data_IF_647008042576
#
_entry.id   IF_647008042576
#
_cell.length_a   1.000
_cell.length_b   1.000
_cell.length_c   1.000
_cell.angle_alpha   90.00
_cell.angle_beta   90.00
_cell.angle_gamma   90.00
#
_symmetry.space_group_name_H-M   'P 1'
#
loop_
_entity.id
_entity.type
_entity.pdbx_description
1 polymer ?
#
# COMPACT_ATOMS: atom_id res chain seq x y z
N UNK A 1 -61.28 22.96 -28.62
CA UNK A 1 -60.96 22.31 -26.91
C UNK A 1 -60.66 21.05 -27.06
N UNK A 2 -59.15 20.82 -26.78
CA UNK A 2 -58.35 19.43 -26.07
C UNK A 2 -57.03 19.83 -27.14
N UNK A 3 -55.83 19.96 -25.99
CA UNK A 3 -54.73 19.60 -26.15
C UNK A 3 -54.11 18.68 -25.80
N UNK A 4 -53.73 17.77 -26.91
CA UNK A 4 -53.02 16.55 -26.85
C UNK A 4 -51.45 16.74 -26.43
N UNK A 5 -51.06 16.72 -25.29
CA UNK A 5 -49.64 17.02 -24.78
C UNK A 5 -48.54 15.59 -24.78
N UNK A 6 -47.63 15.62 -25.90
CA UNK A 6 -46.90 14.53 -26.36
C UNK A 6 -45.91 14.60 -25.28
N UNK A 7 -45.56 13.60 -24.45
CA UNK A 7 -44.58 13.86 -23.40
C UNK A 7 -43.20 12.74 -24.12
N UNK A 8 -42.38 13.77 -24.48
CA UNK A 8 -41.31 13.35 -25.01
C UNK A 8 -40.48 12.50 -23.95
N UNK A 9 -40.31 11.44 -24.10
CA UNK A 9 -39.02 10.36 -22.85
C UNK A 9 -38.06 10.28 -23.61
N UNK A 10 -37.18 11.82 -22.98
CA UNK A 10 -35.70 11.93 -23.63
C UNK A 10 -34.91 10.51 -22.69
N UNK A 11 -34.53 9.11 -23.20
CA UNK A 11 -33.97 8.24 -22.57
C UNK A 11 -32.25 8.76 -22.41
N UNK A 12 -32.11 8.82 -21.23
CA UNK A 12 -30.64 8.96 -20.80
C UNK A 12 -30.31 7.62 -20.99
N UNK A 13 -29.80 6.67 -22.00
CA UNK A 13 -28.70 5.71 -22.20
C UNK A 13 -27.40 6.24 -21.57
N UNK A 14 -27.63 5.98 -19.72
CA UNK A 14 -26.42 5.90 -18.62
C UNK A 14 -25.50 4.80 -19.32
N UNK A 15 -24.02 4.55 -19.91
CA UNK A 15 -23.53 3.06 -20.03
C UNK A 15 -23.37 2.63 -19.01
N UNK A 16 -23.26 1.33 -18.84
CA UNK A 16 -23.18 0.78 -18.23
C UNK A 16 -21.76 0.88 -16.98
N UNK A 17 -21.48 1.35 -16.66
CA UNK A 17 -20.67 1.25 -14.97
C UNK A 17 -20.31 -0.07 -14.55
N UNK A 18 -19.33 -0.89 -15.55
CA UNK A 18 -19.45 -2.53 -15.30
C UNK A 18 -19.46 -2.29 -13.66
N UNK A 19 -19.91 -2.59 -12.75
CA UNK A 19 -20.09 -3.40 -11.21
C UNK A 19 -19.02 -4.34 -11.72
N UNK A 20 -18.17 -4.55 -11.12
CA UNK A 20 -17.32 -6.22 -10.71
C UNK A 20 -18.15 -6.53 -9.45
N UNK A 21 -18.89 -7.38 -10.04
CA UNK A 21 -20.13 -8.11 -9.85
C UNK A 21 -19.83 -9.75 -9.36
N UNK A 22 -18.57 -9.79 -8.53
CA UNK A 22 -18.45 -11.23 -7.45
C UNK A 22 -16.92 -11.03 -6.77
N UNK A 23 -17.06 -11.43 -5.61
CA UNK A 23 -16.14 -11.89 -4.90
C UNK A 23 -14.83 -12.94 -5.63
N UNK A 24 -15.71 -13.79 -6.81
CA UNK A 24 -15.24 -13.90 -7.86
C UNK A 24 -13.74 -13.47 -8.75
N UNK A 25 -14.45 -11.96 -9.02
CA UNK A 25 -13.62 -11.21 -9.71
C UNK A 25 -12.53 -10.61 -8.48
N UNK A 26 -12.62 -10.67 -7.83
CA UNK A 26 -11.62 -10.08 -6.85
C UNK A 26 -10.68 -11.32 -6.76
N UNK A 27 -10.57 -12.27 -6.84
CA UNK A 27 -9.33 -13.11 -6.78
C UNK A 27 -8.87 -13.33 -8.08
N UNK A 28 -9.52 -12.98 -9.27
CA UNK A 28 -9.19 -13.23 -10.37
C UNK A 28 -8.30 -11.48 -10.67
N UNK A 29 -8.56 -10.56 -10.32
CA UNK A 29 -7.55 -9.30 -9.56
C UNK A 29 -6.72 -9.51 -9.04
N UNK A 30 -6.90 -10.23 -8.11
CA UNK A 30 -5.37 -10.38 -7.20
C UNK A 30 -4.49 -11.14 -7.86
N UNK A 31 -4.89 -12.31 -8.74
CA UNK A 31 -4.43 -13.34 -9.77
C UNK A 31 -3.60 -12.32 -11.00
N UNK A 32 -4.12 -11.34 -11.26
CA UNK A 32 -3.67 -10.73 -12.64
C UNK A 32 -2.66 -9.39 -12.33
N UNK A 33 -3.33 -9.03 -11.26
CA UNK A 33 -3.21 -6.92 -11.19
C UNK A 33 -2.52 -7.12 -9.48
N UNK A 34 -2.87 -8.19 -8.48
CA UNK A 34 -1.81 -8.19 -7.66
C UNK A 34 -2.84 -7.63 -6.19
N UNK A 35 -2.41 -8.08 -5.02
CA UNK A 35 -3.14 -7.61 -4.06
C UNK A 35 -3.37 -5.88 -3.39
N UNK A 36 -2.52 -5.57 -4.15
CA UNK A 36 -2.41 -3.83 -4.12
C UNK A 36 -4.33 -3.35 -5.05
N UNK A 37 -3.89 -3.72 -5.89
CA UNK A 37 -5.11 -3.67 -6.67
C UNK A 37 -6.80 -4.12 -6.29
N UNK A 38 -6.49 -4.89 -5.21
CA UNK A 38 -7.83 -5.73 -4.33
C UNK A 38 -8.02 -4.39 -3.48
N UNK A 39 -6.81 -3.92 -2.77
CA UNK A 39 -7.15 -2.57 -1.49
C UNK A 39 -8.05 -1.25 -2.17
N UNK A 40 -6.96 -0.87 -3.60
CA UNK A 40 -7.76 0.07 -4.23
C UNK A 40 -8.78 0.18 -4.64
N UNK A 41 -9.41 -1.13 -5.18
CA UNK A 41 -11.07 -1.20 -5.75
C UNK A 41 -11.14 -1.54 -4.55
N UNK A 42 -11.29 -1.97 -3.12
CA UNK A 42 -12.21 -1.74 -1.67
C UNK A 42 -12.06 -0.17 -1.26
N UNK A 43 -11.22 0.64 -1.93
CA UNK A 43 -10.92 1.94 -1.25
C UNK A 43 -11.82 2.92 -1.81
N UNK A 44 -11.67 2.33 -3.41
CA UNK A 44 -12.40 3.30 -4.28
C UNK A 44 -13.94 2.66 -4.05
N UNK A 45 -14.54 1.77 -3.49
CA UNK A 45 -15.82 1.48 -3.22
C UNK A 45 -16.03 2.06 -1.88
N UNK A 46 -15.58 1.97 -0.94
CA UNK A 46 -15.46 2.86 0.12
C UNK A 46 -15.91 4.31 0.05
N UNK A 47 -15.26 4.78 -0.74
CA UNK A 47 -15.48 6.32 -1.42
C UNK A 47 -17.12 6.57 -2.33
N UNK A 48 -17.42 5.85 -2.78
CA UNK A 48 -18.88 6.11 -3.41
C UNK A 48 -19.97 5.70 -2.62
N UNK A 49 -21.21 5.82 -2.81
CA UNK A 49 -22.64 5.79 -2.08
C UNK A 49 -22.27 4.82 -1.34
N UNK A 50 -23.09 5.10 0.21
CA UNK A 50 -23.44 4.15 1.10
C UNK A 50 -24.08 2.95 0.31
N UNK A 51 -24.87 2.61 -0.75
CA UNK A 51 -25.66 1.66 -1.99
C UNK A 51 -24.69 0.64 -1.43
N UNK A 52 -22.80 1.17 -2.22
CA UNK A 52 -22.18 -0.43 -2.20
C UNK A 52 -20.97 -0.37 -1.05
N UNK A 53 -21.45 -0.19 0.34
CA UNK A 53 -20.80 -0.31 1.32
C UNK A 53 -20.45 -1.83 1.56
N UNK A 54 -21.55 -2.64 1.25
CA UNK A 54 -20.92 -4.42 1.71
C UNK A 54 -20.42 -4.73 0.51
N UNK A 55 -20.60 -4.16 -0.74
CA UNK A 55 -19.27 -4.91 -1.82
C UNK A 55 -17.95 -4.56 -1.35
N UNK A 56 -17.85 -3.40 -1.00
CA UNK A 56 -16.47 -2.65 -0.76
C UNK A 56 -16.14 -3.83 0.68
N UNK A 57 -16.56 -4.15 1.94
CA UNK A 57 -16.49 -4.61 2.92
C UNK A 57 -16.01 -6.18 3.06
N UNK A 58 -16.97 -6.78 1.51
CA UNK A 58 -16.87 -8.40 1.06
C UNK A 58 -15.58 -8.43 0.58
N UNK A 59 -15.08 -7.47 -0.36
CA UNK A 59 -14.00 -7.10 -0.84
C UNK A 59 -12.80 -6.79 -0.42
N UNK A 60 -12.78 -6.18 1.09
CA UNK A 60 -11.55 -5.95 1.51
C UNK A 60 -11.12 -7.48 2.29
N UNK A 61 -12.60 -7.88 3.11
CA UNK A 61 -12.57 -9.25 3.51
C UNK A 61 -12.22 -10.13 2.52
N UNK A 62 -12.29 -10.45 1.39
CA UNK A 62 -11.99 -10.90 0.33
C UNK A 62 -9.81 -11.21 0.26
N UNK A 63 -9.81 -10.51 0.19
CA UNK A 63 -8.13 -9.78 0.41
C UNK A 63 -7.55 -9.79 1.20
N UNK A 64 -8.18 -9.96 2.91
CA UNK A 64 -7.58 -10.52 3.98
C UNK A 64 -7.48 -11.77 4.05
N UNK A 65 -8.97 -12.52 3.12
CA UNK A 65 -8.38 -13.72 3.05
C UNK A 65 -7.58 -14.15 2.77
N UNK A 66 -7.29 -13.91 1.75
CA UNK A 66 -6.06 -14.55 0.63
C UNK A 66 -5.07 -14.14 1.35
N UNK A 67 -4.57 -12.96 1.60
CA UNK A 67 -3.13 -12.21 2.36
C UNK A 67 -2.72 -13.52 4.09
N UNK A 68 -3.96 -14.10 4.45
CA UNK A 68 -3.78 -14.63 5.39
C UNK A 68 -3.01 -16.18 4.91
N UNK A 69 -3.47 -16.40 4.01
CA UNK A 69 -3.22 -17.67 3.56
C UNK A 69 -1.44 -17.82 2.29
N UNK A 70 -1.54 -16.50 2.29
CA UNK A 70 -0.39 -16.25 1.29
C UNK A 70 0.87 -15.35 2.21
N UNK A 71 1.27 -15.85 3.29
CA UNK A 71 1.76 -14.97 3.98
C UNK A 71 3.43 -14.20 3.47
N UNK A 72 3.63 -14.40 2.57
CA UNK A 72 4.85 -14.44 1.94
C UNK A 72 4.31 -13.25 0.87
N UNK A 73 2.99 -12.80 0.03
CA UNK A 73 2.61 -11.36 0.03
C UNK A 73 1.92 -10.65 1.07
N UNK A 74 1.60 -11.50 2.23
CA UNK A 74 1.32 -10.15 3.09
C UNK A 74 2.48 -9.67 3.45
N UNK A 75 3.77 -9.95 4.05
CA UNK A 75 5.34 -9.48 4.36
C UNK A 75 5.70 -8.83 2.82
N UNK A 76 5.35 -8.84 2.04
CA UNK A 76 5.93 -8.18 0.72
C UNK A 76 5.03 -7.18 0.26
N UNK A 77 3.54 -7.47 0.06
CA UNK A 77 3.14 -6.62 -0.34
C UNK A 77 2.34 -5.33 0.74
N UNK A 78 1.88 -6.23 1.35
CA UNK A 78 1.19 -5.19 2.41
C UNK A 78 2.11 -4.63 3.87
N UNK A 79 3.19 -5.39 3.93
CA UNK A 79 4.07 -4.59 5.32
C UNK A 79 4.82 -3.61 5.05
N UNK A 80 5.03 -3.86 3.20
CA UNK A 80 6.13 -2.96 2.81
C UNK A 80 5.74 -1.54 2.07
N UNK A 81 4.43 -1.53 2.50
CA UNK A 81 4.03 -0.09 1.87
C UNK A 81 4.54 1.30 2.88
N UNK A 82 4.78 2.08 1.71
CA UNK A 82 5.33 3.41 2.93
C UNK A 82 3.91 4.29 3.62
N UNK A 83 2.83 3.74 3.08
CA UNK A 83 1.90 4.50 3.92
C UNK A 83 1.07 4.17 5.12
N UNK A 84 2.22 2.96 5.86
CA UNK A 84 2.42 3.15 6.85
C UNK A 84 3.22 4.06 7.76
N UNK A 85 4.24 5.02 7.25
CA UNK A 85 5.11 5.39 7.98
C UNK A 85 4.33 7.05 7.73
N UNK A 86 3.08 7.18 7.56
CA UNK A 86 2.34 8.59 7.81
C UNK A 86 1.80 7.83 8.62
N UNK A 87 1.32 6.92 9.06
CA UNK A 87 0.25 6.02 10.25
C UNK A 87 1.02 6.46 11.53
N UNK A 88 0.54 7.11 12.57
CA UNK A 88 0.49 7.58 14.29
C UNK A 88 0.65 6.01 14.76
N UNK A 89 -0.02 5.03 14.11
CA UNK A 89 0.17 3.42 14.90
C UNK A 89 1.04 2.43 14.53
N UNK A 90 0.77 1.56 15.03
CA UNK A 90 1.75 0.35 14.86
C UNK A 90 1.76 -0.13 13.76
N UNK A 91 2.82 -0.25 12.47
CA UNK A 91 2.69 -0.83 10.91
C UNK A 91 2.39 -2.43 11.16
N UNK A 92 1.97 -2.82 10.48
CA UNK A 92 2.11 -4.61 10.50
C UNK A 92 3.15 -5.40 10.52
N UNK A 93 2.56 -6.84 11.26
CA UNK A 93 3.86 -7.51 11.79
C UNK A 93 4.10 -8.57 10.54
N UNK A 94 5.08 -8.64 9.93
CA UNK A 94 5.30 -9.45 9.16
C UNK A 94 4.58 -11.11 9.44
N UNK A 95 4.89 -11.50 10.66
CA UNK A 95 5.00 -12.40 10.96
C UNK A 95 3.26 -12.84 11.57
N UNK A 96 2.87 -11.97 10.96
CA UNK A 96 1.01 -11.92 11.97
C UNK A 96 0.09 -11.96 10.47
N UNK A 97 0.19 -12.93 9.79
CA UNK A 97 -0.78 -12.88 8.76
C UNK A 97 -2.29 -12.92 8.91
N UNK A 98 -2.72 -13.63 10.25
CA UNK A 98 -3.48 -13.70 11.69
C UNK A 98 -4.26 -12.12 11.74
N UNK A 99 -3.76 -11.32 11.45
CA UNK A 99 -4.09 -9.79 11.79
C UNK A 99 -4.27 -8.92 10.57
N UNK A 100 -4.19 -9.83 9.26
CA UNK A 100 -4.44 -9.03 8.00
C UNK A 100 -5.92 -8.25 7.56
N UNK A 101 -6.94 -8.59 8.58
CA UNK A 101 -8.31 -8.29 8.12
C UNK A 101 -8.32 -6.71 8.79
N UNK A 102 -7.64 -6.70 9.99
CA UNK A 102 -7.38 -5.37 10.57
C UNK A 102 -6.91 -4.60 9.48
N UNK A 103 -5.40 -4.52 9.00
CA UNK A 103 -4.98 -3.84 8.16
C UNK A 103 -5.63 -3.39 6.86
N UNK A 104 -6.04 -4.63 6.06
CA UNK A 104 -6.57 -4.31 4.96
C UNK A 104 -7.89 -3.34 5.01
N UNK A 105 -8.86 -3.81 6.29
CA UNK A 105 -9.58 -2.91 6.48
C UNK A 105 -9.43 -1.39 6.78
N UNK A 106 -8.62 -0.82 7.65
CA UNK A 106 -7.46 0.16 7.22
C UNK A 106 -7.42 0.65 5.98
N UNK A 107 -6.44 -0.06 5.40
CA UNK A 107 -5.93 0.80 4.08
C UNK A 107 -7.07 0.89 3.29
N UNK A 108 -7.88 -0.19 3.10
CA UNK A 108 -9.75 0.36 2.52
C UNK A 108 -10.40 1.39 3.01
N UNK A 109 -10.23 1.69 4.34
CA UNK A 109 -11.03 2.96 4.43
C UNK A 109 -10.56 4.12 4.87
N UNK A 110 -9.42 3.89 5.39
CA UNK A 110 -8.34 5.40 5.06
C UNK A 110 -7.66 5.55 7.03
N UNK A 111 -6.76 6.46 6.47
CA UNK A 111 -6.42 6.75 7.98
C UNK A 111 -6.01 8.23 8.29
N UNK A 112 -7.00 9.28 7.39
CA UNK A 112 -6.55 10.26 7.96
C UNK A 112 -7.27 10.45 8.64
N UNK A 113 -8.55 10.48 9.52
CA UNK A 113 -9.12 10.56 10.63
C UNK A 113 -9.73 9.89 12.18
N UNK A 114 -10.01 10.31 12.59
CA UNK A 114 -10.58 9.31 13.83
C UNK A 114 -11.86 8.65 13.55
N UNK A 115 -12.41 8.85 12.79
CA UNK A 115 -13.88 8.31 11.68
C UNK A 115 -13.53 7.03 11.02
N UNK A 116 -12.56 7.79 10.12
CA UNK A 116 -12.19 6.33 9.23
C UNK A 116 -11.52 5.26 10.30
N UNK A 117 -10.86 5.96 11.27
CA UNK A 117 -10.08 4.72 11.62
C UNK A 117 -10.99 3.83 12.99
N UNK A 118 -12.21 4.85 13.29
CA UNK A 118 -13.46 4.06 14.27
C UNK A 118 -14.32 3.02 13.32
N UNK A 119 -14.25 3.60 11.97
CA UNK A 119 -14.95 2.72 11.10
C UNK A 119 -14.48 1.34 10.33
N UNK A 120 -13.25 1.88 10.48
CA UNK A 120 -12.09 0.51 10.12
C UNK A 120 -12.18 -0.56 11.44
N UNK A 121 -12.18 -0.19 12.30
CA UNK A 121 -12.30 -1.33 13.41
C UNK A 121 -13.45 -1.66 14.33
N UNK A 122 -14.58 -0.73 13.52
CA UNK A 122 -15.96 -1.31 13.57
C UNK A 122 -16.22 -2.54 12.59
N UNK A 123 -15.82 -2.19 11.63
CA UNK A 123 -15.88 -3.51 10.42
C UNK A 123 -14.72 -4.57 10.96
N UNK A 124 -13.76 -4.26 11.14
CA UNK A 124 -12.94 -5.57 11.59
C UNK A 124 -13.31 -6.13 12.78
N UNK A 125 -14.16 -5.63 13.56
CA UNK A 125 -15.01 -6.17 14.58
C UNK A 125 -15.71 -7.32 14.75
N UNK A 126 -16.71 -6.66 13.67
CA UNK A 126 -17.74 -7.04 12.91
C UNK A 126 -17.66 -8.92 12.23
N UNK A 127 -16.59 -8.62 11.63
CA UNK A 127 -15.81 -9.70 10.73
C UNK A 127 -15.21 -10.92 10.99
N UNK A 128 -14.48 -10.03 12.10
CA UNK A 128 -13.62 -11.02 13.00
C UNK A 128 -13.53 -12.01 12.85
N UNK A 129 -15.28 -12.33 14.06
CA UNK A 129 -15.66 -14.07 13.98
C UNK A 129 -15.32 -15.06 12.85
N UNK A 130 -15.89 -14.19 11.22
CA UNK A 130 -16.03 -15.33 10.55
C UNK A 130 -14.65 -15.31 9.66
N UNK A 131 -13.66 -13.99 9.79
CA UNK A 131 -12.38 -14.59 9.59
C UNK A 131 -11.49 -15.78 10.28
N UNK A 132 -11.56 -15.79 11.68
CA UNK A 132 -11.23 -16.50 12.44
C UNK A 132 -11.96 -17.46 12.45
N UNK A 133 -12.67 -18.06 11.72
CA UNK A 133 -13.79 -19.61 11.24
C UNK A 133 -13.19 -19.77 9.82
N UNK A 134 -12.50 -18.77 9.14
CA UNK A 134 -11.69 -18.88 7.52
C UNK A 134 -13.59 -19.44 6.57
N UNK A 135 -14.12 -18.02 7.19
CA UNK A 135 -15.99 -18.16 6.21
C UNK A 135 -15.40 -17.55 5.00
N UNK A 136 -15.98 -18.17 4.09
CA UNK A 136 -15.42 -18.62 2.64
C UNK A 136 -15.86 -16.77 2.11
N UNK A 137 -15.31 -15.95 1.18
CA UNK A 137 -15.82 -14.92 1.10
C UNK A 137 -16.89 -14.53 0.35
N UNK A 138 -17.48 -15.49 0.34
CA UNK A 138 -18.75 -15.61 -1.13
C UNK A 138 -20.25 -15.99 0.02
N UNK A 139 -19.89 -15.92 0.64
CA UNK A 139 -21.07 -16.44 1.95
C UNK A 139 -20.56 -15.37 3.09
N UNK A 140 -19.70 -14.12 3.06
CA UNK A 140 -19.46 -12.83 4.07
C UNK A 140 -20.90 -12.25 3.49
N UNK A 141 -21.59 -11.39 2.39
CA UNK A 141 -22.08 -11.08 2.21
C UNK A 141 -23.49 -11.22 2.22
N UNK A 142 -23.57 -12.45 3.02
CA UNK A 142 -25.47 -13.39 3.09
C UNK A 142 -25.02 -13.34 5.04
N UNK A 143 -23.80 -13.22 5.13
CA UNK A 143 -23.77 -13.57 6.93
C UNK A 143 -24.59 -12.45 7.62
N UNK A 144 -23.66 -11.19 6.81
CA UNK A 144 -24.11 -9.79 7.38
C UNK A 144 -25.18 -9.43 6.55
N UNK A 145 -26.22 -9.90 5.90
CA UNK A 145 -27.04 -9.32 5.94
C UNK A 145 -28.09 -10.52 6.99
N UNK A 146 -28.07 -11.29 6.96
CA UNK A 146 -29.36 -12.59 8.24
C UNK A 146 -28.56 -11.69 9.96
N UNK A 147 -27.55 -11.25 9.94
CA UNK A 147 -27.00 -10.53 10.94
C UNK A 147 -27.80 -9.45 10.93
N UNK A 148 -28.65 -8.59 10.26
CA UNK A 148 -28.92 -7.36 10.09
C UNK A 148 -27.61 -6.13 9.79
N UNK A 149 -27.02 -6.56 9.25
CA UNK A 149 -25.83 -5.39 8.98
C UNK A 149 -24.78 -5.48 9.40
N UNK A 150 -23.74 -4.83 9.61
CA UNK A 150 -21.99 -4.52 10.04
C UNK A 150 -22.28 -3.97 11.45
N UNK A 151 -23.16 -2.92 11.58
CA UNK A 151 -23.74 -2.47 12.81
C UNK A 151 -23.61 -3.47 13.69
N UNK A 152 -24.98 -4.24 13.47
CA UNK A 152 -25.46 -4.95 14.15
C UNK A 152 -24.69 -6.02 14.68
N UNK A 153 -23.69 -7.00 13.76
CA UNK A 153 -22.89 -7.45 13.99
C UNK A 153 -21.57 -6.68 14.75
N UNK A 154 -21.25 -6.04 14.51
CA UNK A 154 -20.46 -5.19 15.20
C UNK A 154 -20.55 -4.94 16.92
N UNK A 155 -21.87 -4.79 16.78
CA UNK A 155 -22.84 -4.35 18.45
C UNK A 155 -22.63 -5.95 18.74
N UNK A 156 -23.41 -7.13 18.23
CA UNK A 156 -23.07 -8.49 19.03
C UNK A 156 -21.67 -8.89 19.44
N UNK A 157 -20.67 -8.82 18.41
CA UNK A 157 -19.25 -9.31 18.92
C UNK A 157 -18.72 -8.38 19.80
N UNK A 158 -19.20 -7.16 20.35
CA UNK A 158 -18.47 -6.06 21.35
C UNK A 158 -19.30 -6.90 22.82
N UNK A 159 -20.88 -6.58 22.57
CA UNK A 159 -20.87 -7.50 23.81
C UNK A 159 -20.74 -9.06 24.07
N UNK A 160 -20.29 -9.97 23.35
CA UNK A 160 -19.73 -11.13 23.71
C UNK A 160 -18.37 -11.22 23.98
N UNK A 161 -17.70 -10.20 23.35
CA UNK A 161 -16.07 -9.54 24.36
C UNK A 161 -16.16 -9.48 25.42
N UNK A 162 -17.31 -8.41 26.08
CA UNK A 162 -17.52 -7.97 27.70
C UNK A 162 -18.08 -9.21 27.84
N UNK A 163 -19.03 -10.29 27.71
CA UNK A 163 -19.35 -11.39 28.43
C UNK A 163 -18.08 -12.61 28.64
N UNK A 164 -17.44 -12.72 27.87
CA UNK A 164 -15.86 -13.23 27.81
C UNK A 164 -15.08 -13.02 28.96
N UNK A 165 -14.92 -11.43 28.92
CA UNK A 165 -13.81 -11.50 29.72
C UNK A 165 -14.26 -11.21 31.25
N UNK A 166 -14.17 -12.73 32.13
CA UNK A 166 -14.12 -12.54 33.18
C UNK A 166 -13.23 -12.03 34.13
N UNK A 167 -13.71 -10.85 35.15
CA UNK A 167 -12.59 -9.92 35.84
C UNK A 167 -10.83 -10.30 36.08
N UNK A 168 -10.97 -11.91 36.14
CA UNK A 168 -9.89 -12.27 36.88
C UNK A 168 -8.30 -12.22 36.09
N UNK A 169 -7.95 -11.71 35.04
CA UNK A 169 -7.12 -11.28 34.41
C UNK A 169 -6.45 -10.11 34.11
N UNK A 170 -6.72 -9.34 34.99
CA UNK A 170 -5.98 -8.10 35.34
C UNK A 170 -4.94 -7.72 35.83
N UNK A 171 -4.01 -8.80 36.31
CA UNK A 171 -2.66 -8.68 36.97
C UNK A 171 -1.40 -8.69 36.55
N UNK A 172 -0.99 -8.92 35.16
CA UNK A 172 0.27 -8.79 34.71
C UNK A 172 0.19 -8.52 33.46
N UNK A 173 0.56 -7.00 33.16
CA UNK A 173 1.43 -6.57 31.77
C UNK A 173 2.19 -5.62 32.72
N UNK A 174 4.10 -6.89 33.48
CA UNK A 174 4.88 -6.01 33.22
C UNK A 174 5.93 -5.27 31.95
N UNK A 175 5.54 -3.69 31.89
CA UNK A 175 6.39 -2.97 30.77
C UNK A 175 7.60 -3.63 30.61
N UNK A 176 8.23 -4.15 29.41
CA UNK A 176 9.22 -3.94 28.50
C UNK A 176 10.00 -3.04 27.66
N UNK A 177 10.98 -2.36 27.82
CA UNK A 177 11.69 -1.28 27.49
C UNK A 177 12.16 -2.12 26.40
N UNK A 178 11.88 -1.10 25.04
CA UNK A 178 13.04 -1.25 24.20
C UNK A 178 14.14 -0.66 23.95
N UNK A 179 15.48 -1.54 23.81
CA UNK A 179 15.96 -0.37 23.21
C UNK A 179 16.72 0.72 22.32
N UNK A 180 17.03 1.90 22.83
CA UNK A 180 16.95 3.08 21.39
C UNK A 180 18.81 2.69 21.45
N UNK A 181 18.61 2.04 19.92
CA UNK A 181 19.99 2.59 19.08
C UNK A 181 20.28 1.33 17.79
N UNK A 182 19.23 1.99 17.04
CA UNK A 182 19.55 1.00 15.50
C UNK A 182 19.16 2.20 14.23
N UNK A 183 19.18 3.37 14.38
CA UNK A 183 18.92 4.59 13.68
C UNK A 183 19.95 4.65 12.53
N UNK A 184 21.31 4.15 12.84
CA UNK A 184 22.54 4.47 11.82
C UNK A 184 22.46 4.30 10.51
N UNK A 185 22.24 2.80 10.32
CA UNK A 185 23.23 1.92 9.31
C UNK A 185 22.18 1.44 8.01
N UNK A 186 20.74 1.81 8.41
CA UNK A 186 19.45 1.20 6.83
C UNK A 186 19.68 2.14 5.99
N UNK A 187 20.04 3.63 5.80
CA UNK A 187 20.28 4.47 4.91
C UNK A 187 20.85 4.62 3.74
N UNK A 188 22.36 4.10 3.91
CA UNK A 188 22.82 3.69 2.85
C UNK A 188 22.66 2.87 2.31
N UNK A 189 22.10 1.86 3.13
CA UNK A 189 21.68 0.65 2.13
C UNK A 189 20.04 0.88 1.57
N UNK A 190 19.28 1.65 1.92
CA UNK A 190 17.87 2.05 1.26
C UNK A 190 18.31 2.88 0.10
N UNK A 191 19.22 3.74 0.15
CA UNK A 191 20.20 4.06 -1.26
C UNK A 191 20.60 3.28 -1.97
N UNK A 192 21.08 2.32 -1.80
CA UNK A 192 22.13 1.34 -2.67
C UNK A 192 20.64 0.66 -3.22
N UNK A 193 19.82 0.52 -2.44
CA UNK A 193 18.90 -0.81 -3.26
C UNK A 193 17.99 0.62 -3.98
N UNK A 194 17.62 1.67 -4.04
CA UNK A 194 17.03 2.49 -4.82
C UNK A 194 17.30 2.33 -6.37
N UNK A 195 19.21 2.91 -6.17
CA UNK A 195 19.74 2.47 -7.36
C UNK A 195 19.37 1.84 -7.96
N UNK A 196 19.36 0.47 -8.11
CA UNK A 196 19.18 -0.88 -8.52
C UNK A 196 17.97 -1.24 -8.90
N UNK A 197 16.80 -0.38 -7.89
CA UNK A 197 15.53 -0.72 -8.40
C UNK A 197 15.38 0.39 -9.47
N UNK A 198 15.85 1.43 -9.61
CA UNK A 198 15.58 2.37 -10.63
C UNK A 198 16.23 2.19 -12.34
N UNK A 199 17.28 1.07 -12.20
CA UNK A 199 18.21 0.56 -13.17
C UNK A 199 17.17 -0.54 -13.49
N UNK A 200 16.68 -1.37 -12.61
CA UNK A 200 15.82 -2.24 -12.94
C UNK A 200 14.80 -2.33 -13.73
N UNK A 201 13.60 -1.12 -13.29
CA UNK A 201 12.23 -0.77 -13.55
C UNK A 201 12.24 -0.14 -14.83
N UNK A 202 13.40 0.40 -15.11
CA UNK A 202 13.19 1.05 -16.48
C UNK A 202 13.82 0.16 -17.62
N UNK A 203 14.83 -1.02 -17.02
CA UNK A 203 14.68 -1.72 -18.28
C UNK A 203 13.71 -2.71 -18.47
N UNK A 204 12.96 -2.95 -17.71
CA UNK A 204 12.49 -4.10 -17.54
C UNK A 204 11.16 -3.55 -18.43
N UNK A 205 10.89 -1.98 -18.11
CA UNK A 205 9.87 -1.31 -19.21
C UNK A 205 9.99 -1.44 -20.66
N UNK A 206 11.56 -1.26 -20.73
CA UNK A 206 11.78 -1.19 -22.27
C UNK A 206 11.56 -2.49 -22.57
N UNK A 207 12.37 -3.42 -22.01
CA UNK A 207 12.54 -4.68 -22.68
C UNK A 207 11.03 -5.60 -23.22
N UNK A 208 10.04 -4.91 -22.48
CA UNK A 208 8.53 -5.11 -22.68
C UNK A 208 7.97 -4.84 -23.77
N UNK A 209 8.06 -3.73 -24.24
CA UNK A 209 7.49 -2.92 -25.70
C UNK A 209 8.92 -3.39 -26.99
N UNK A 210 7.97 -4.03 -27.68
CA UNK A 210 8.59 -4.52 -29.07
C UNK A 210 8.01 -3.33 -29.90
N UNK A 211 8.79 -2.78 -30.67
CA UNK A 211 8.74 -2.05 -31.69
C UNK A 211 8.94 -0.41 -31.52
N UNK A 212 9.87 -0.17 -30.12
CA UNK A 212 10.19 1.41 -30.06
C UNK A 212 11.93 1.35 -30.76
N UNK A 213 12.39 2.41 -31.36
CA UNK A 213 13.29 2.59 -31.99
C UNK A 213 14.30 3.05 -30.82
N UNK A 214 15.50 3.01 -31.26
CA UNK A 214 16.73 3.02 -30.23
C UNK A 214 16.94 4.72 -30.08
N UNK A 215 16.19 5.75 -30.71
CA UNK A 215 16.21 6.76 -30.54
C UNK A 215 15.15 6.93 -29.59
N UNK A 216 13.67 6.24 -29.68
CA UNK A 216 12.67 6.89 -29.16
C UNK A 216 12.96 6.48 -27.70
N UNK A 217 13.34 4.75 -27.45
CA UNK A 217 14.06 4.22 -26.64
C UNK A 217 14.66 5.13 -25.60
N UNK A 218 15.79 5.98 -26.00
CA UNK A 218 16.76 7.12 -25.60
C UNK A 218 16.08 8.07 -25.05
N UNK A 219 15.17 8.37 -25.78
CA UNK A 219 14.25 9.79 -25.36
C UNK A 219 13.07 9.31 -24.02
N UNK A 220 12.59 8.73 -23.90
CA UNK A 220 11.93 7.21 -22.69
C UNK A 220 13.08 7.74 -21.74
N UNK A 221 14.23 7.36 -21.98
CA UNK A 221 15.03 6.98 -20.51
C UNK A 221 15.69 8.06 -20.35
N UNK A 222 15.83 9.21 -20.82
CA UNK A 222 15.98 10.18 -20.83
C UNK A 222 14.47 11.36 -19.53
N UNK A 223 13.81 11.23 -19.99
CA UNK A 223 12.56 11.41 -19.58
C UNK A 223 12.26 10.73 -17.97
N UNK A 224 12.20 9.44 -18.12
CA UNK A 224 12.19 8.71 -16.69
C UNK A 224 13.20 9.22 -15.53
N UNK A 225 14.62 9.26 -16.07
CA UNK A 225 15.78 9.82 -15.03
C UNK A 225 15.48 11.05 -14.88
N UNK A 226 14.59 12.07 -16.10
CA UNK A 226 14.34 13.92 -15.26
C UNK A 226 13.45 13.43 -14.71
N UNK A 227 12.62 12.55 -14.63
CA UNK A 227 10.98 12.31 -13.39
C UNK A 227 11.57 11.55 -12.14
N UNK A 228 12.27 10.63 -11.78
CA UNK A 228 13.32 10.22 -10.82
C UNK A 228 14.30 11.50 -10.07
N UNK A 229 15.18 12.11 -11.13
CA UNK A 229 15.47 13.01 -10.84
C UNK A 229 15.02 14.19 -9.75
N UNK A 230 13.73 14.64 -10.37
CA UNK A 230 13.17 15.19 -9.74
C UNK A 230 12.39 15.39 -8.86
N UNK A 231 11.98 13.83 -8.21
CA UNK A 231 11.52 13.06 -7.33
C UNK A 231 12.37 12.90 -6.10
N UNK A 232 13.82 12.63 -6.75
CA UNK A 232 14.96 12.47 -5.34
C UNK A 232 15.37 13.83 -5.44
N UNK A 233 14.66 14.87 -5.56
CA UNK A 233 14.97 16.27 -5.71
C UNK A 233 14.12 16.74 -4.35
N UNK A 234 12.87 16.38 -5.07
CA UNK A 234 11.32 16.79 -3.73
C UNK A 234 11.54 16.05 -2.24
N UNK A 235 12.16 14.67 -2.38
CA UNK A 235 12.51 13.71 -1.09
C UNK A 235 13.55 14.29 -0.13
N UNK A 236 14.46 15.05 -0.93
CA UNK A 236 15.90 15.19 -0.52
C UNK A 236 15.70 16.65 0.31
N UNK A 237 14.29 17.39 -0.74
CA UNK A 237 14.31 19.50 -0.10
C UNK A 237 13.30 18.71 0.99
N UNK A 238 12.01 18.05 0.93
CA UNK A 238 11.31 17.46 2.00
C UNK A 238 12.02 17.02 3.49
N UNK A 239 13.09 16.33 2.83
CA UNK A 239 14.08 15.52 4.28
C UNK A 239 14.47 17.10 5.02
N UNK A 240 15.31 17.89 4.03
CA UNK A 240 16.00 19.29 4.41
C UNK A 240 14.92 19.78 5.13
N UNK A 241 14.02 19.67 5.36
CA UNK A 241 12.88 20.60 6.71
C UNK A 241 12.69 19.80 8.00
N UNK A 242 13.48 18.13 8.25
CA UNK A 242 13.48 17.48 9.61
C UNK A 242 15.02 17.82 9.85
N UNK A 243 15.01 18.37 11.40
CA UNK A 243 16.21 18.61 11.93
C UNK A 243 17.08 17.29 12.21
N UNK A 244 17.15 16.25 11.81
CA UNK A 244 18.07 14.95 11.62
C UNK A 244 18.79 15.10 10.27
N UNK A 245 18.66 16.00 9.71
CA UNK A 245 19.16 16.07 8.34
C UNK A 245 20.74 16.62 8.23
N UNK A 246 21.11 17.28 9.19
CA UNK A 246 22.64 17.60 9.61
C UNK A 246 23.61 16.69 9.39
N UNK A 247 23.01 15.49 9.73
CA UNK A 247 23.76 14.41 9.73
C UNK A 247 23.85 13.37 8.45
N UNK A 248 22.42 13.58 7.81
CA UNK A 248 22.64 12.83 6.36
C UNK A 248 23.44 14.22 4.67
N UNK A 249 23.30 15.39 4.90
CA UNK A 249 23.97 16.46 4.77
C UNK A 249 25.26 16.04 4.37
N UNK A 250 26.41 15.14 4.90
CA UNK A 250 27.71 15.27 5.18
C UNK A 250 27.81 13.75 4.31
N UNK A 251 27.04 12.75 4.72
CA UNK A 251 27.09 11.61 3.37
C UNK A 251 26.68 12.21 2.57
N UNK A 252 25.55 13.01 1.87
CA UNK A 252 24.98 13.38 0.69
C UNK A 252 26.63 14.15 -0.37
N UNK A 253 26.97 15.26 0.48
CA UNK A 253 27.99 15.62 -0.47
C UNK A 253 29.20 14.89 -0.49
N UNK A 254 29.64 13.73 0.42
CA UNK A 254 30.90 12.62 0.83
C UNK A 254 30.54 11.64 -0.63
N UNK A 255 28.97 11.15 -1.12
CA UNK A 255 28.75 10.92 -2.66
C UNK A 255 28.70 11.44 -3.49
N UNK A 256 28.49 12.88 -3.70
CA UNK A 256 28.43 13.46 -5.00
C UNK A 256 29.90 13.89 -5.11
N UNK A 257 31.27 14.03 -3.82
CA UNK A 257 32.16 14.47 -4.33
C UNK A 257 33.09 12.88 -4.93
N UNK A 258 32.60 11.41 -4.44
CA UNK A 258 32.86 10.52 -5.10
C UNK A 258 32.58 10.39 -6.35
N UNK A 259 31.11 11.12 -6.79
CA UNK A 259 30.91 11.05 -8.01
C UNK A 259 31.43 12.07 -9.02
N UNK A 260 32.19 13.04 -8.30
CA UNK A 260 32.54 13.74 -9.13
C UNK A 260 33.98 13.41 -9.47
N UNK A 261 34.42 13.11 -8.40
CA UNK A 261 35.85 12.18 -9.09
C UNK A 261 35.67 11.12 -9.94
N UNK A 262 35.28 9.90 -10.05
CA UNK A 262 34.63 9.31 -10.85
C UNK A 262 34.57 10.24 -12.35
N UNK A 263 33.97 11.11 -12.40
CA UNK A 263 33.48 11.36 -13.32
C UNK A 263 34.35 12.65 -14.29
N UNK A 264 35.30 12.59 -13.40
CA UNK A 264 36.32 13.88 -14.26
C UNK A 264 37.77 13.55 -14.28
N UNK A 265 37.56 11.69 -13.92
CA UNK A 265 38.88 10.93 -14.01
C UNK A 265 40.09 11.34 -13.22
N UNK A 266 40.79 10.55 -12.30
CA UNK A 266 41.92 10.71 -12.07
C UNK A 266 42.78 10.75 -12.69
N UNK A 267 43.44 12.13 -12.74
CA UNK A 267 44.46 12.46 -14.05
C UNK A 267 45.65 11.33 -13.62
N UNK A 268 45.87 10.19 -14.36
CA UNK A 268 47.27 9.27 -14.70
C UNK A 268 48.03 10.01 -14.29
N UNK A 269 48.95 10.76 -13.17
CA UNK A 269 50.33 11.32 -13.43
C UNK A 269 51.22 10.12 -14.68
N UNK A 270 51.56 11.08 -15.54
CA UNK A 270 52.72 10.35 -16.64
C UNK A 270 53.62 9.95 -16.29
N UNK A 271 53.89 8.64 -16.20
CA UNK A 271 54.73 8.15 -15.90
C UNK A 271 55.62 7.71 -17.41
N UNK A 272 56.82 8.90 -16.97
CA UNK A 272 58.11 8.45 -17.85
C UNK A 272 58.71 7.50 -18.30
N UNK A 273 58.89 6.57 -19.32
CA UNK A 273 59.54 5.87 -19.39
C UNK A 273 61.24 6.20 -19.58
N UNK A 274 61.82 6.04 -18.67
CA UNK A 274 63.75 6.08 -18.92
C UNK A 274 63.91 5.02 -20.11
N UNK A 275 64.15 5.65 -20.67
CA UNK A 275 64.49 4.70 -21.94
C UNK A 275 66.71 4.39 -21.61
N UNK A 276 66.49 3.32 -21.50
CA UNK A 276 68.22 2.80 -20.81
C UNK A 276 69.02 2.62 -21.84
N UNK A 277 70.01 3.78 -22.85
CA UNK A 277 70.69 2.58 -23.66
C UNK A 277 71.71 1.87 -22.94
#
# INVERSE_FOLDING_TARGET
>A
MQSSKVRSVKGNAAAPAAAISAPQDVQEVMASGGVLAGINIAKKAFSRARKQLLESVVTAYSVAHYLREHPETWAMDVCSLPDWAQFKGRAPDPSKPHEALHYVMRLAVGFSDKQELKRASEYTLALQSMFDQHLNPADVAQRVREAGGLKELSKRQAQRSRVGRSPSSAAQSTKKSLPSNAAGDWVPAMMMTFREFEVSVIQAFLDDYEGIDAEQAGRLRAGLRSLLSHRVRELRDGARANPLFDSFTSVLEELDSERRAVAYGTPHSPTDPKIVN
#
